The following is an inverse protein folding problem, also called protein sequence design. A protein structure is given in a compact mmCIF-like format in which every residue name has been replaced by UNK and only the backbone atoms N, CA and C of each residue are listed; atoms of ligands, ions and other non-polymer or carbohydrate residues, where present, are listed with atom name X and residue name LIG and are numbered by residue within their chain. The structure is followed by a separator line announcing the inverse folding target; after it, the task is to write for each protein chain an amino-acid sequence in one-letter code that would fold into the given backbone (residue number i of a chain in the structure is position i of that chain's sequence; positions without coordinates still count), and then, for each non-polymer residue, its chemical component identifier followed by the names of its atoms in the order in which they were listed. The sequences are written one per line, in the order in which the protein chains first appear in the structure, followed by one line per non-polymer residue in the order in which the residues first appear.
data_IF_657811288186
#
_entry.id   IF_657811288186
#
_cell.length_a   1.000
_cell.length_b   1.000
_cell.length_c   1.000
_cell.angle_alpha   90.00
_cell.angle_beta   90.00
_cell.angle_gamma   90.00
#
_symmetry.space_group_name_H-M   'P 1'
#
loop_
_entity.id
_entity.type
_entity.pdbx_description
1 polymer ?
#
# COMPACT_ATOMS: atom_id res chain seq x y z
N UNK A 1 -20.21 2.14 6.19
CA UNK A 1 -19.68 3.27 5.21
C UNK A 1 -18.96 4.30 6.86
N UNK A 2 -17.97 4.47 6.83
CA UNK A 2 -17.07 5.26 7.88
C UNK A 2 -17.20 6.83 7.79
N UNK A 3 -18.24 7.23 8.19
CA UNK A 3 -18.63 9.03 7.81
C UNK A 3 -17.34 9.60 8.67
N UNK A 4 -16.89 11.15 8.58
CA UNK A 4 -15.95 11.59 9.51
C UNK A 4 -16.23 11.90 11.09
N UNK A 5 -17.55 11.66 11.27
CA UNK A 5 -17.66 12.10 12.55
C UNK A 5 -16.45 10.37 13.14
N UNK A 6 -17.55 9.49 12.85
CA UNK A 6 -17.01 8.13 13.13
C UNK A 6 -15.52 8.14 13.31
N UNK A 7 -14.65 8.59 11.95
CA UNK A 7 -13.53 8.12 12.27
C UNK A 7 -12.58 9.26 13.10
N UNK A 8 -13.47 10.40 13.43
CA UNK A 8 -12.69 11.52 14.14
C UNK A 8 -12.91 10.69 15.30
N UNK A 9 -14.01 10.33 15.88
CA UNK A 9 -14.23 9.36 17.24
C UNK A 9 -12.99 8.19 17.44
N UNK A 10 -13.08 7.51 16.53
CA UNK A 10 -11.88 6.54 16.83
C UNK A 10 -10.58 7.46 16.61
N UNK A 11 -10.44 8.60 16.26
CA UNK A 11 -8.74 8.73 16.60
C UNK A 11 -9.01 9.39 17.88
N UNK A 12 -10.13 9.88 18.68
CA UNK A 12 -9.95 10.49 20.13
C UNK A 12 -9.88 9.00 21.32
N UNK A 13 -10.70 8.34 20.98
CA UNK A 13 -11.09 7.27 21.77
C UNK A 13 -10.92 5.37 21.35
N UNK A 14 -10.04 5.65 20.51
CA UNK A 14 -9.71 4.51 19.86
C UNK A 14 -8.22 4.19 20.53
N UNK A 15 -8.13 2.59 20.78
CA UNK A 15 -7.12 1.80 22.18
C UNK A 15 -5.76 2.53 21.27
N UNK A 16 -4.61 3.16 21.62
CA UNK A 16 -3.09 3.25 21.28
C UNK A 16 -2.87 2.29 21.59
N UNK A 17 -2.08 1.79 21.22
CA UNK A 17 -1.35 0.36 21.30
C UNK A 17 0.04 1.09 22.39
N UNK A 18 -0.06 2.30 22.81
CA UNK A 18 0.99 2.69 23.68
C UNK A 18 0.40 3.77 24.58
N UNK A 19 0.70 2.59 25.66
CA UNK A 19 -0.34 3.99 26.90
C UNK A 19 0.68 5.26 26.91
N UNK A 20 -0.72 6.06 26.82
CA UNK A 20 -0.16 8.09 26.69
C UNK A 20 0.47 8.31 27.91
N UNK A 21 1.02 9.22 27.97
CA UNK A 21 1.41 10.12 28.76
C UNK A 21 0.28 10.16 30.11
N UNK A 22 1.06 9.88 31.68
CA UNK A 22 0.10 10.19 32.61
C UNK A 22 -0.56 11.98 32.18
N UNK A 23 -1.69 12.43 32.21
CA UNK A 23 -2.46 13.30 32.35
C UNK A 23 -2.42 13.94 30.65
N UNK A 24 -2.09 12.82 29.90
CA UNK A 24 -2.98 13.29 28.28
C UNK A 24 -4.64 13.28 28.32
N UNK A 25 -4.62 13.97 27.51
CA UNK A 25 -6.26 14.39 27.30
C UNK A 25 -6.34 14.65 25.00
N UNK A 26 -7.50 14.06 24.77
CA UNK A 26 -7.98 13.94 23.70
C UNK A 26 -9.43 14.52 23.75
N UNK A 27 -9.76 15.51 22.89
CA UNK A 27 -11.19 15.99 23.50
C UNK A 27 -11.66 16.41 21.36
N UNK A 28 -13.16 15.67 20.98
CA UNK A 28 -13.57 15.84 20.34
C UNK A 28 -14.36 17.90 20.26
N UNK A 29 -13.47 18.27 19.08
CA UNK A 29 -14.16 19.86 19.33
C UNK A 29 -15.23 19.60 18.43
N UNK A 30 -15.41 19.48 17.15
CA UNK A 30 -16.19 18.98 15.58
C UNK A 30 -15.71 18.26 15.29
N UNK A 31 -16.87 17.62 14.07
CA UNK A 31 -16.85 16.88 13.66
C UNK A 31 -15.12 16.89 12.34
N UNK A 32 -14.31 16.43 12.65
CA UNK A 32 -13.34 16.17 11.87
C UNK A 32 -12.24 17.36 12.67
N UNK A 33 -12.29 17.33 14.21
CA UNK A 33 -11.29 18.58 14.78
C UNK A 33 -11.17 17.75 16.34
N UNK A 34 -9.94 17.65 16.44
CA UNK A 34 -9.65 17.24 17.43
C UNK A 34 -8.47 17.91 18.59
N UNK A 35 -8.75 18.21 19.62
CA UNK A 35 -7.50 18.64 20.64
C UNK A 35 -7.11 17.57 21.16
N UNK A 36 -5.41 17.58 21.06
CA UNK A 36 -4.81 16.57 21.65
C UNK A 36 -3.70 17.51 22.61
N UNK A 37 -4.20 17.02 23.88
CA UNK A 37 -2.66 17.66 24.82
C UNK A 37 -2.24 16.53 25.57
N UNK A 38 -1.28 16.61 25.84
CA UNK A 38 -0.35 15.60 26.31
C UNK A 38 0.82 15.89 27.49
N UNK A 39 0.20 16.58 28.01
CA UNK A 39 1.12 17.69 29.17
C UNK A 39 2.51 17.91 29.20
N UNK A 40 2.56 18.66 28.13
CA UNK A 40 3.65 19.73 27.23
C UNK A 40 3.26 21.18 27.95
N UNK A 41 3.91 21.73 28.79
CA UNK A 41 3.57 23.13 28.86
C UNK A 41 3.58 23.74 27.61
N UNK A 42 4.06 23.89 27.13
CA UNK A 42 4.72 24.95 26.04
C UNK A 42 3.67 24.97 24.54
N UNK A 43 2.94 23.35 24.54
CA UNK A 43 2.80 22.86 23.63
C UNK A 43 1.27 22.14 23.26
N UNK A 44 0.08 22.76 22.55
CA UNK A 44 -1.18 21.52 22.48
C UNK A 44 -1.36 21.50 20.99
N UNK A 45 -2.12 20.65 20.55
CA UNK A 45 -2.31 20.29 19.19
C UNK A 45 -3.44 20.30 18.99
N UNK A 46 -4.32 20.98 17.96
CA UNK A 46 -5.25 20.78 17.14
C UNK A 46 -5.27 19.95 15.68
N UNK A 47 -5.41 18.53 15.29
CA UNK A 47 -5.71 17.62 14.20
C UNK A 47 -7.00 17.58 13.52
N UNK A 48 -6.53 18.22 12.61
CA UNK A 48 -7.53 18.19 11.23
C UNK A 48 -8.07 17.04 10.94
N UNK A 49 -8.68 16.53 10.68
CA UNK A 49 -8.90 15.60 9.95
C UNK A 49 -10.03 15.67 8.77
N UNK A 50 -9.61 15.21 7.44
CA UNK A 50 -10.20 15.66 6.15
C UNK A 50 -10.52 13.83 5.85
N UNK A 51 -11.61 14.24 4.98
CA UNK A 51 -12.46 12.65 4.36
C UNK A 51 -12.07 12.85 3.17
N UNK A 52 -11.00 12.17 2.63
CA UNK A 52 -10.36 12.25 0.91
C UNK A 52 -10.90 11.22 0.22
N UNK A 53 -11.47 11.51 -0.88
CA UNK A 53 -12.07 10.71 -2.08
C UNK A 53 -10.83 9.85 -2.57
N UNK A 54 -11.55 8.76 -3.07
CA UNK A 54 -10.50 7.57 -3.03
C UNK A 54 -11.04 7.13 -4.51
N UNK A 55 -9.92 7.86 -5.56
CA UNK A 55 -10.62 7.68 -6.78
C UNK A 55 -9.83 6.44 -7.53
N UNK A 56 -10.51 5.46 -7.85
CA UNK A 56 -9.74 4.08 -8.50
C UNK A 56 -9.54 4.67 -10.04
N UNK A 57 -8.48 4.04 -10.78
CA UNK A 57 -7.81 4.45 -11.68
C UNK A 57 -8.56 3.24 -12.60
N UNK A 58 -8.80 3.50 -14.01
CA UNK A 58 -8.86 2.03 -14.88
C UNK A 58 -7.53 1.81 -15.20
N UNK A 59 -7.17 0.46 -14.88
CA UNK A 59 -6.03 -0.09 -15.32
C UNK A 59 -6.00 -1.14 -16.44
N UNK A 60 -5.18 -1.23 -16.96
CA UNK A 60 -5.56 -2.14 -18.63
C UNK A 60 -4.81 -3.70 -17.69
N UNK A 61 -5.89 -4.86 -18.32
CA UNK A 61 -5.00 -6.14 -17.91
C UNK A 61 -3.74 -6.27 -18.69
N UNK A 62 -2.69 -6.01 -17.95
CA UNK A 62 -1.51 -6.02 -18.30
C UNK A 62 -0.27 -6.39 -17.24
N UNK A 63 -0.03 -7.47 -18.36
CA UNK A 63 1.68 -8.19 -17.28
C UNK A 63 2.61 -7.51 -17.50
N UNK A 64 3.05 -7.10 -15.83
CA UNK A 64 4.38 -5.98 -15.40
C UNK A 64 5.73 -6.92 -15.24
N UNK A 65 5.40 -7.76 -15.35
CA UNK A 65 6.67 -8.40 -14.98
C UNK A 65 6.48 -9.74 -14.24
N UNK A 66 7.54 -10.76 -14.37
CA UNK A 66 7.78 -11.87 -14.27
C UNK A 66 8.71 -12.39 -12.89
N UNK A 67 8.61 -13.26 -12.16
CA UNK A 67 9.23 -13.67 -11.12
C UNK A 67 9.19 -14.96 -10.83
N UNK A 68 10.08 -15.48 -10.84
CA UNK A 68 10.25 -17.00 -10.88
C UNK A 68 9.14 -17.76 -11.78
N UNK A 69 8.58 -17.87 -12.63
CA UNK A 69 7.82 -17.82 -13.53
C UNK A 69 6.50 -17.90 -13.27
N UNK A 70 6.25 -16.96 -12.46
CA UNK A 70 4.80 -16.32 -12.22
C UNK A 70 5.12 -15.04 -12.69
N UNK A 71 3.31 -15.02 -13.89
CA UNK A 71 3.23 -13.58 -14.48
C UNK A 71 2.76 -12.36 -13.46
N UNK A 72 3.43 -11.46 -13.42
CA UNK A 72 3.20 -10.40 -12.52
C UNK A 72 1.72 -9.22 -13.13
N UNK A 73 0.70 -9.03 -12.59
CA UNK A 73 -0.17 -8.19 -13.34
C UNK A 73 -0.62 -7.14 -12.18
N UNK A 74 -0.42 -5.92 -12.82
CA UNK A 74 -1.16 -4.67 -12.23
C UNK A 74 -3.01 -4.66 -12.08
N UNK A 75 -3.25 -4.75 -11.20
CA UNK A 75 -4.70 -4.68 -10.92
C UNK A 75 -5.41 -3.79 -10.78
N UNK A 76 -4.97 -3.20 -9.85
CA UNK A 76 -5.40 -2.04 -9.23
C UNK A 76 -4.84 -0.72 -9.40
N UNK A 77 -5.22 0.38 -9.64
CA UNK A 77 -4.32 1.66 -9.05
C UNK A 77 -4.84 2.88 -8.67
N UNK A 78 -5.39 3.35 -7.24
CA UNK A 78 -6.00 4.37 -6.86
C UNK A 78 -5.45 5.02 -6.08
N UNK A 79 -5.74 6.79 -6.36
CA UNK A 79 -5.39 7.96 -5.75
C UNK A 79 -6.18 8.55 -4.58
N UNK A 80 -5.81 8.69 -3.40
CA UNK A 80 -5.90 9.11 -2.37
C UNK A 80 -4.66 9.99 -1.71
N UNK A 81 -4.82 10.08 -0.38
CA UNK A 81 -3.65 9.89 0.54
C UNK A 81 -2.33 9.77 -0.16
N UNK A 82 -2.58 8.58 -0.65
CA UNK A 82 -0.96 7.76 -1.39
C UNK A 82 -1.84 7.63 -2.96
N UNK A 83 -0.60 7.60 -3.60
CA UNK A 83 -0.99 6.37 -4.85
C UNK A 83 -0.95 5.03 -4.13
N UNK A 84 -2.09 4.19 -4.92
CA UNK A 84 -1.93 2.76 -4.04
C UNK A 84 -1.62 1.85 -5.67
N UNK A 85 -1.12 1.16 -5.58
CA UNK A 85 -1.02 0.14 -6.99
C UNK A 85 -0.96 -1.16 -5.98
N UNK A 86 -1.87 -2.45 -7.04
CA UNK A 86 -1.94 -3.27 -6.45
C UNK A 86 -1.63 -4.67 -7.24
N UNK A 87 -0.43 -5.31 -7.15
CA UNK A 87 0.23 -6.33 -8.13
C UNK A 87 -0.55 -7.78 -7.17
N UNK A 88 -0.75 -8.71 -8.57
CA UNK A 88 -1.47 -9.90 -8.25
C UNK A 88 0.06 -11.00 -9.34
N UNK A 89 0.41 -11.61 -8.35
CA UNK A 89 0.71 -13.07 -9.29
C UNK A 89 -0.06 -13.85 -9.61
N UNK A 90 0.24 -15.06 -10.84
CA UNK A 90 -0.79 -15.78 -11.25
C UNK A 90 0.85 -16.44 -11.59
N UNK A 91 0.53 -17.79 -10.82
CA UNK A 91 1.42 -19.22 -11.47
C UNK A 91 0.69 -19.66 -12.64
N UNK A 92 1.89 -20.14 -13.77
CA UNK A 92 1.79 -21.16 -15.09
C UNK A 92 0.48 -22.27 -14.38
N UNK A 93 -0.10 -22.40 -14.81
CA UNK A 93 -0.90 -24.16 -14.92
C UNK A 93 0.00 -24.91 -14.44
N UNK A 94 -0.05 -25.20 -13.62
CA UNK A 94 0.87 -26.42 -13.02
C UNK A 94 1.52 -26.74 -11.57
N UNK A 95 2.26 -25.59 -11.00
CA UNK A 95 2.97 -25.74 -10.03
C UNK A 95 2.40 -24.73 -8.96
N UNK A 96 2.02 -25.19 -7.65
CA UNK A 96 1.49 -24.45 -6.31
C UNK A 96 2.25 -24.25 -5.89
N UNK A 97 3.12 -22.83 -5.60
CA UNK A 97 4.14 -22.32 -4.61
C UNK A 97 4.17 -22.24 -3.74
N UNK A 98 2.13 -22.03 -3.43
CA UNK A 98 2.18 -21.71 -1.87
C UNK A 98 2.18 -23.29 -1.22
N UNK A 99 1.80 -24.24 -2.08
CA UNK A 99 1.80 -25.63 -1.43
C UNK A 99 3.54 -25.83 -1.32
N UNK A 100 4.40 -25.73 -2.02
CA UNK A 100 5.65 -25.58 -1.61
C UNK A 100 6.45 -24.65 -0.40
N UNK A 101 5.69 -23.49 -0.19
CA UNK A 101 5.76 -22.63 0.49
C UNK A 101 5.27 -23.79 1.86
N UNK A 102 4.11 -23.86 2.14
CA UNK A 102 3.75 -24.73 3.51
C UNK A 102 4.36 -26.00 3.46
N UNK A 103 5.19 -26.43 2.74
CA UNK A 103 5.94 -27.66 2.92
C UNK A 103 7.21 -27.24 3.63
N UNK A 104 7.88 -26.43 2.76
CA UNK A 104 8.91 -25.20 3.33
C UNK A 104 8.72 -25.04 4.39
N UNK A 105 7.63 -24.27 4.98
CA UNK A 105 7.51 -23.76 6.62
C UNK A 105 7.50 -24.46 7.70
N UNK A 106 6.42 -25.73 7.23
CA UNK A 106 6.34 -27.09 7.91
C UNK A 106 8.06 -27.72 8.37
N UNK A 107 8.74 -27.72 7.05
CA UNK A 107 10.04 -28.31 7.58
C UNK A 107 11.01 -27.38 8.20
N UNK A 108 10.82 -25.71 7.77
CA UNK A 108 11.55 -25.22 8.48
C UNK A 108 11.54 -25.03 9.91
N UNK A 109 9.53 -25.13 10.39
CA UNK A 109 9.51 -25.33 11.60
C UNK A 109 9.81 -26.55 12.96
N UNK A 110 10.05 -27.74 11.99
CA UNK A 110 10.47 -29.05 12.64
C UNK A 110 12.47 -28.73 12.46
N UNK A 111 12.87 -27.92 11.97
CA UNK A 111 14.31 -28.30 11.80
C UNK A 111 15.40 -26.56 12.05
N UNK A 112 14.33 -25.94 12.81
CA UNK A 112 14.94 -24.43 13.02
C UNK A 112 15.77 -24.79 14.70
N UNK A 113 17.08 -24.12 14.85
CA UNK A 113 17.59 -24.03 15.55
C UNK A 113 17.90 -22.84 16.04
N UNK A 114 18.12 -22.24 17.43
CA UNK A 114 18.46 -20.71 17.48
C UNK A 114 20.20 -20.71 17.94
N UNK A 115 20.76 -21.97 17.49
CA UNK A 115 22.46 -21.91 17.38
C UNK A 115 22.80 -22.22 16.17
N UNK A 116 22.35 -22.71 14.86
CA UNK A 116 22.18 -22.65 13.47
C UNK A 116 20.86 -22.10 13.01
N UNK A 117 20.50 -20.25 12.69
CA UNK A 117 19.49 -19.63 12.39
C UNK A 117 19.57 -20.06 10.73
N UNK A 118 18.48 -21.17 10.20
CA UNK A 118 18.39 -20.89 9.41
C UNK A 118 17.20 -19.74 8.75
N UNK A 119 17.06 -19.23 7.43
CA UNK A 119 15.80 -18.42 7.09
C UNK A 119 14.61 -18.98 6.98
N UNK A 120 13.47 -18.61 7.49
CA UNK A 120 12.47 -18.41 7.23
C UNK A 120 11.60 -18.82 5.49
N UNK A 121 11.11 -19.96 4.91
CA UNK A 121 10.49 -19.51 4.10
C UNK A 121 9.91 -18.28 3.69
N UNK A 122 10.64 -17.70 2.43
CA UNK A 122 9.65 -16.56 2.03
C UNK A 122 7.98 -17.03 1.54
N UNK A 123 7.15 -16.14 1.70
CA UNK A 123 5.78 -16.20 1.41
C UNK A 123 5.64 -15.63 0.11
N UNK A 124 4.87 -16.50 -0.98
CA UNK A 124 4.28 -15.84 -2.39
C UNK A 124 4.33 -14.85 -2.82
N UNK A 125 4.05 -13.91 -2.04
CA UNK A 125 3.86 -12.80 -2.52
C UNK A 125 4.88 -11.48 -2.00
N UNK A 126 6.15 -12.03 -1.16
CA UNK A 126 7.37 -11.39 -1.16
C UNK A 126 8.22 -11.62 -2.22
N UNK A 127 7.77 -12.41 -3.57
CA UNK A 127 8.61 -12.47 -4.64
C UNK A 127 8.05 -11.45 -5.31
N UNK A 128 6.97 -10.72 -5.08
CA UNK A 128 6.59 -9.58 -5.57
C UNK A 128 7.51 -8.31 -5.96
N UNK A 129 7.89 -8.27 -4.40
CA UNK A 129 9.03 -7.06 -3.88
C UNK A 129 10.02 -7.21 -5.25
N UNK A 130 10.48 -8.09 -5.82
CA UNK A 130 11.32 -7.95 -6.49
C UNK A 130 11.23 -7.53 -7.92
N UNK A 131 10.22 -7.06 -7.93
CA UNK A 131 9.96 -6.10 -9.41
C UNK A 131 9.82 -4.94 -8.85
N UNK A 132 10.90 -4.29 -9.06
CA UNK A 132 11.04 -2.60 -9.17
C UNK A 132 10.10 -1.68 -9.82
N UNK A 133 9.54 -0.76 -9.25
CA UNK A 133 8.59 0.22 -9.08
C UNK A 133 8.98 1.43 -9.20
N UNK A 134 8.49 2.35 -10.43
CA UNK A 134 9.11 3.65 -10.36
C UNK A 134 8.30 4.20 -11.27
N UNK A 135 7.87 5.42 -10.35
CA UNK A 135 5.99 6.02 -10.36
C UNK A 135 6.79 7.90 -10.82
N UNK A 136 6.11 8.37 -11.68
CA UNK A 136 6.37 9.60 -11.87
C UNK A 136 5.07 10.30 -12.52
N UNK A 137 4.83 11.60 -13.16
CA UNK A 137 3.73 12.00 -13.63
C UNK A 137 4.02 13.01 -14.36
N UNK A 138 2.97 13.53 -15.41
CA UNK A 138 3.27 14.97 -16.17
C UNK A 138 3.79 16.36 -15.46
N UNK A 139 3.64 15.96 -14.36
CA UNK A 139 3.98 17.63 -13.71
C UNK A 139 5.28 17.08 -12.88
N UNK A 140 6.13 15.63 -13.19
CA UNK A 140 7.77 16.20 -13.14
C UNK A 140 7.80 15.61 -11.36
N UNK A 141 6.88 15.00 -10.81
CA UNK A 141 6.10 14.51 -9.54
C UNK A 141 6.90 13.03 -9.38
N UNK A 142 8.15 12.69 -8.67
CA UNK A 142 8.79 11.64 -8.45
C UNK A 142 7.96 10.63 -7.12
N UNK A 143 7.47 9.41 -7.22
CA UNK A 143 6.45 8.81 -6.02
C UNK A 143 7.58 7.73 -5.44
N UNK A 144 7.80 7.92 -4.01
CA UNK A 144 8.58 7.39 -3.38
C UNK A 144 7.91 5.78 -2.56
N UNK A 145 7.78 4.30 -2.74
CA UNK A 145 7.17 4.26 -2.00
C UNK A 145 7.48 4.09 -0.51
N UNK A 146 6.03 4.10 0.52
CA UNK A 146 6.22 4.38 1.65
C UNK A 146 5.39 3.36 2.99
N UNK A 147 4.85 2.63 2.12
CA UNK A 147 4.54 0.87 2.69
C UNK A 147 4.37 0.39 1.87
N UNK A 148 4.41 -1.09 2.08
CA UNK A 148 3.80 -2.09 0.98
C UNK A 148 3.52 -3.36 2.30
N UNK A 149 2.48 -4.13 1.34
CA UNK A 149 1.75 -5.36 2.24
C UNK A 149 1.64 -6.39 1.24
N UNK A 150 2.12 -7.53 1.87
CA UNK A 150 2.19 -8.99 0.75
C UNK A 150 1.64 -9.51 1.50
N UNK A 151 0.68 -10.28 0.79
CA UNK A 151 0.58 -12.11 0.91
C UNK A 151 -1.22 -11.59 2.13
N UNK A 152 -1.26 -12.71 2.26
CA UNK A 152 -2.76 -13.03 3.24
C UNK A 152 -3.54 -14.73 2.92
N UNK A 153 -4.06 -15.72 3.82
CA UNK A 153 -4.65 -16.68 3.42
C UNK A 153 -5.23 -16.63 2.29
N UNK A 154 -6.22 -16.19 2.19
CA UNK A 154 -6.84 -15.78 0.68
C UNK A 154 -6.54 -15.49 -0.28
N UNK A 155 -4.76 -14.71 -0.22
CA UNK A 155 -4.69 -13.73 -1.84
C UNK A 155 -3.32 -14.04 -1.17
N UNK A 156 -2.46 -15.08 -1.44
CA UNK A 156 -1.26 -15.80 -1.74
C UNK A 156 -0.16 -14.88 -2.48
N UNK A 157 -0.69 -14.31 -3.34
CA UNK A 157 0.05 -13.97 -4.41
C UNK A 157 -0.15 -12.37 -4.91
N UNK A 158 -0.55 -11.39 -3.42
CA UNK A 158 -1.73 -10.39 -3.53
C UNK A 158 0.02 -8.91 -2.79
N UNK A 159 0.15 -8.46 -3.51
CA UNK A 159 1.29 -7.11 -3.10
C UNK A 159 0.21 -5.88 -3.42
N UNK A 160 0.30 -5.23 -1.99
CA UNK A 160 0.07 -3.69 -2.47
C UNK A 160 1.44 -2.32 -2.05
N UNK A 161 1.69 -1.47 -2.80
CA UNK A 161 2.44 -0.73 -2.89
C UNK A 161 1.42 0.76 -2.57
N UNK A 162 2.09 1.62 -1.87
CA UNK A 162 1.27 2.69 -1.09
C UNK A 162 2.74 3.87 -1.21
N UNK A 163 2.33 4.64 -2.27
CA UNK A 163 3.76 5.77 -2.65
C UNK A 163 3.33 6.72 -1.85
N UNK A 164 4.04 7.80 -1.56
CA UNK A 164 4.49 9.26 -1.58
C UNK A 164 4.88 10.36 -2.68
N UNK A 165 4.95 11.85 -2.63
CA UNK A 165 3.62 12.14 -2.23
C UNK A 165 2.02 12.01 -2.86
N UNK A 166 1.30 12.66 -2.03
CA UNK A 166 -0.15 12.14 -2.67
C UNK A 166 -0.10 12.95 -4.41
N UNK A 167 -0.85 13.05 -5.01
CA UNK A 167 -0.77 13.03 -6.34
C UNK A 167 -0.76 14.60 -6.55
N UNK A 168 -0.61 15.47 -7.21
CA UNK A 168 -0.65 17.23 -7.50
C UNK A 168 -2.21 16.71 -8.18
N UNK A 169 -3.35 17.73 -7.90
CA UNK A 169 -4.52 17.99 -8.14
C UNK A 169 -4.70 18.43 -9.79
N UNK A 170 -3.68 18.72 -10.44
CA UNK A 170 -3.31 19.19 -11.62
C UNK A 170 -2.12 18.37 -12.75
N UNK A 171 -1.89 17.28 -11.40
CA UNK A 171 -1.60 15.76 -12.71
C UNK A 171 -2.46 15.20 -13.78
N UNK A 172 -2.28 14.76 -14.87
CA UNK A 172 -3.28 13.92 -16.13
C UNK A 172 -2.62 12.84 -16.08
N UNK A 173 -1.56 12.82 -15.78
CA UNK A 173 -0.93 11.09 -16.20
C UNK A 173 -0.19 10.92 -14.94
N UNK A 174 -0.22 9.22 -14.66
CA UNK A 174 0.92 8.84 -13.96
C UNK A 174 1.46 8.07 -15.15
N UNK A 175 2.97 7.93 -14.64
CA UNK A 175 3.77 7.24 -15.74
C UNK A 175 4.40 5.99 -14.68
N UNK A 176 3.94 4.72 -15.28
CA UNK A 176 4.21 3.95 -14.41
C UNK A 176 5.28 2.93 -14.65
N UNK A 177 6.67 2.46 -14.21
CA UNK A 177 7.49 2.10 -15.26
C UNK A 177 7.92 0.60 -14.16
N UNK A 178 7.84 -0.79 -14.31
CA UNK A 178 8.10 -1.98 -13.72
C UNK A 178 9.29 -2.25 -14.22
N UNK A 179 10.12 -3.11 -13.48
CA UNK A 179 11.42 -4.20 -14.20
C UNK A 179 11.25 -4.99 -13.10
N UNK A 180 11.54 -6.14 -13.87
CA UNK A 180 11.83 -7.79 -13.19
C UNK A 180 13.06 -7.90 -13.26
N UNK A 181 13.02 -9.35 -12.30
CA UNK A 181 14.71 -9.50 -11.92
C UNK A 181 15.27 -10.83 -13.28
N UNK A 182 14.18 -10.68 -14.09
CA UNK A 182 14.54 -11.38 -15.94
C UNK A 182 14.90 -10.36 -16.76
N UNK A 183 15.51 -9.11 -16.23
CA UNK A 183 15.97 -7.77 -16.41
C UNK A 183 14.52 -7.47 -17.82
N UNK A 184 13.70 -8.10 -18.00
CA UNK A 184 12.14 -7.17 -18.65
C UNK A 184 11.79 -5.97 -18.34
N UNK A 185 10.98 -5.38 -18.67
CA UNK A 185 10.26 -4.00 -18.62
C UNK A 185 9.09 -3.66 -18.93
N UNK A 186 8.29 -3.10 -18.25
CA UNK A 186 6.88 -2.71 -18.66
C UNK A 186 6.51 -0.87 -18.19
N UNK A 187 6.16 -0.64 -19.54
CA UNK A 187 5.46 0.66 -18.79
C UNK A 187 4.04 0.96 -18.87
N UNK A 188 3.30 1.46 -18.06
CA UNK A 188 1.77 1.80 -17.97
C UNK A 188 1.61 2.82 -17.59
N UNK A 189 0.97 3.85 -18.53
CA UNK A 189 0.40 4.91 -18.67
C UNK A 189 -0.98 4.93 -17.85
N UNK A 190 -1.22 5.92 -17.00
CA UNK A 190 -2.80 5.72 -16.34
C UNK A 190 -3.10 7.16 -15.95
N UNK A 191 -4.31 7.47 -16.35
CA UNK A 191 -5.24 8.98 -16.30
C UNK A 191 -4.95 8.98 -14.77
N UNK A 192 -4.29 10.25 -14.27
CA UNK A 192 -4.32 10.77 -12.70
C UNK A 192 -5.70 10.97 -12.41
N UNK A 193 -6.56 11.01 -12.85
CA UNK A 193 -7.80 11.24 -12.20
C UNK A 193 -9.04 10.90 -12.90
N UNK A 194 -10.17 10.22 -12.14
CA UNK A 194 -11.49 9.81 -12.80
C UNK A 194 -11.85 11.01 -14.00
N UNK A 195 -11.73 12.27 -14.11
CA UNK A 195 -12.65 13.28 -14.95
C UNK A 195 -12.18 13.02 -16.16
N UNK A 196 -13.02 12.74 -17.22
CA UNK A 196 -12.56 13.03 -18.33
C UNK A 196 -12.48 14.23 -18.85
N UNK A 197 -11.82 14.15 -20.19
CA UNK A 197 -10.75 15.59 -20.40
C UNK A 197 -11.83 16.23 -21.44
N UNK A 198 -12.64 17.15 -20.54
CA UNK A 198 -14.17 17.75 -20.93
C UNK A 198 -14.63 18.29 -20.17
N UNK A 199 -14.97 18.64 -18.82
CA UNK A 199 -15.80 19.05 -17.99
C UNK A 199 -15.33 20.41 -16.77
N UNK A 200 -14.71 21.11 -17.89
CA UNK A 200 -14.54 22.81 -17.13
C UNK A 200 -16.23 23.45 -16.82
N UNK A 201 -15.97 23.82 -14.97
CA UNK A 201 -17.00 24.36 -14.84
C UNK A 201 -16.66 25.45 -15.11
#
# INVERSE_FOLDING_TARGET
MIDLSRATTELVFGGSRHDPPPNSSRELLADGLVHADFDDPDWVYLVQVTQVPRVRLSVPESVVGHVEGADVYLVTASVANHLTLELIGREPAGEPILSEYVAASATWHETFSRDDPVDPPRWPAERLTEVSMTVTDDRGTAYRLGSAQAGGEDAPWRYIARFRPPTPPDARTLHLHFESPDGSSCTVDLPASTSEPGARR
#
